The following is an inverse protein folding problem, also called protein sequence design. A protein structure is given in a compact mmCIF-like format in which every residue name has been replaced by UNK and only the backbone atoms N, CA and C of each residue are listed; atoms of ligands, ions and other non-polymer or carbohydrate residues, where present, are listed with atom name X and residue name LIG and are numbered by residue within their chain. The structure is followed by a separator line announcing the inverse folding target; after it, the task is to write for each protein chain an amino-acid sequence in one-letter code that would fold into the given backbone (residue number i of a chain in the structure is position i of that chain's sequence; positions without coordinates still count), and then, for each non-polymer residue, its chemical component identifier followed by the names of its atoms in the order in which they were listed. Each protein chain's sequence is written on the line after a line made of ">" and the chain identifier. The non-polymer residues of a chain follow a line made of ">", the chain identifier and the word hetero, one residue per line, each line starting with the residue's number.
data_IF_795533924718
#
_entry.id   IF_795533924718
#
_cell.length_a   1.000
_cell.length_b   1.000
_cell.length_c   1.000
_cell.angle_alpha   90.00
_cell.angle_beta   90.00
_cell.angle_gamma   90.00
#
_symmetry.space_group_name_H-M   'P 1'
#
loop_
_entity.id
_entity.type
_entity.pdbx_description
1 polymer ?
#
# COMPACT_ATOMS: atom_id res chain seq x y z
N UNK A 1 -23.88 6.45 28.50
CA UNK A 1 -23.75 6.11 27.28
C UNK A 1 -22.45 5.57 27.55
N UNK A 2 -22.37 4.26 27.12
CA UNK A 2 -21.39 3.76 27.33
C UNK A 2 -20.63 2.88 25.88
N UNK A 3 -19.70 3.64 25.18
CA UNK A 3 -19.26 2.83 23.99
C UNK A 3 -19.16 1.58 24.50
N UNK A 4 -18.94 0.76 23.66
CA UNK A 4 -18.66 -0.46 23.55
C UNK A 4 -17.82 -0.90 23.29
N UNK A 5 -17.00 -1.44 24.42
CA UNK A 5 -15.50 -2.02 24.54
C UNK A 5 -15.12 -3.29 23.22
N UNK A 6 -15.78 -3.62 22.20
CA UNK A 6 -15.82 -4.71 21.89
C UNK A 6 -15.40 -4.38 20.21
N UNK A 7 -15.08 -3.25 19.94
CA UNK A 7 -14.13 -2.75 18.75
C UNK A 7 -12.63 -3.05 18.80
N UNK A 8 -12.29 -2.90 20.06
CA UNK A 8 -11.10 -2.29 20.37
C UNK A 8 -10.28 -3.96 20.60
N UNK A 9 -11.18 -5.10 20.83
CA UNK A 9 -10.29 -6.13 20.72
C UNK A 9 -9.88 -7.16 19.36
N UNK A 10 -10.15 -6.24 18.47
CA UNK A 10 -9.74 -6.26 17.47
C UNK A 10 -8.38 -6.20 16.84
N UNK A 11 -7.93 -4.56 17.46
CA UNK A 11 -7.01 -3.90 17.04
C UNK A 11 -5.84 -4.03 17.76
N UNK A 12 -6.09 -5.37 18.99
CA UNK A 12 -4.66 -5.44 19.67
C UNK A 12 -3.82 -6.58 18.86
N UNK A 13 -4.75 -7.78 18.15
CA UNK A 13 -4.30 -9.18 17.26
C UNK A 13 -3.32 -8.40 16.47
N UNK A 14 -3.69 -7.26 15.64
CA UNK A 14 -2.91 -6.66 14.54
C UNK A 14 -1.67 -6.12 14.93
N UNK A 15 -1.00 -5.61 16.12
CA UNK A 15 0.29 -5.46 16.35
C UNK A 15 1.09 -6.25 16.69
N UNK A 16 0.74 -7.87 17.06
CA UNK A 16 1.64 -8.86 16.99
C UNK A 16 1.92 -9.59 16.03
N UNK A 17 1.21 -9.21 14.83
CA UNK A 17 1.73 -10.37 13.33
C UNK A 17 2.50 -9.53 12.63
N UNK A 18 3.35 -7.99 12.97
CA UNK A 18 3.93 -7.76 12.95
C UNK A 18 5.27 -8.47 12.73
N UNK A 19 5.35 -9.24 13.86
CA UNK A 19 6.85 -9.52 15.04
C UNK A 19 7.33 -10.39 14.35
N UNK A 20 6.84 -10.86 12.95
CA UNK A 20 7.88 -12.18 12.29
C UNK A 20 8.62 -11.13 11.21
N UNK A 21 8.66 -10.29 10.83
CA UNK A 21 9.30 -9.71 9.82
C UNK A 21 10.31 -8.37 10.40
N UNK A 22 9.69 -7.68 11.76
CA UNK A 22 10.57 -6.84 12.43
C UNK A 22 12.06 -7.27 12.83
N UNK A 23 12.69 -7.74 12.53
CA UNK A 23 13.64 -7.55 13.07
C UNK A 23 14.46 -6.60 12.11
N UNK A 24 15.01 -5.58 13.68
CA UNK A 24 15.63 -4.39 13.52
C UNK A 24 16.29 -3.86 11.99
N UNK A 25 15.91 -2.79 11.95
CA UNK A 25 16.97 -1.48 10.93
C UNK A 25 16.38 0.16 10.95
N UNK A 26 16.60 0.68 11.98
CA UNK A 26 16.81 2.38 12.00
C UNK A 26 17.83 1.84 10.96
N UNK A 27 17.87 2.90 9.71
CA UNK A 27 18.74 3.63 8.59
C UNK A 27 18.74 3.26 7.94
N UNK A 28 18.19 4.43 6.94
CA UNK A 28 18.05 4.61 5.43
C UNK A 28 17.21 5.92 5.19
N UNK A 29 17.75 7.09 4.97
CA UNK A 29 17.35 7.92 4.02
C UNK A 29 16.15 8.52 3.54
N UNK A 30 15.34 9.12 3.96
CA UNK A 30 14.33 10.08 3.74
C UNK A 30 14.40 10.66 2.09
N UNK A 31 13.91 10.25 1.35
CA UNK A 31 13.87 11.33 -0.08
C UNK A 31 13.69 12.58 -0.30
N UNK A 32 15.23 13.65 -0.26
CA UNK A 32 15.09 14.55 0.35
C UNK A 32 14.14 15.47 -1.16
N UNK A 33 12.94 16.14 -0.98
CA UNK A 33 12.63 16.52 -1.47
C UNK A 33 12.27 17.85 -0.97
N UNK A 34 12.98 18.77 -0.98
CA UNK A 34 13.16 20.32 -0.53
C UNK A 34 11.55 21.06 -0.28
N UNK A 35 11.39 21.20 1.61
CA UNK A 35 10.30 22.30 1.29
C UNK A 35 11.27 23.26 1.82
N UNK A 36 10.60 24.71 1.64
CA UNK A 36 10.76 25.63 1.76
C UNK A 36 10.19 26.39 3.18
N UNK A 37 11.73 26.96 3.91
CA UNK A 37 11.00 27.56 5.12
C UNK A 37 9.98 28.46 5.38
N UNK A 38 8.98 28.00 5.37
CA UNK A 38 7.68 28.94 5.66
C UNK A 38 7.46 28.47 6.64
N UNK A 39 7.53 28.61 8.16
CA UNK A 39 6.76 28.20 9.43
C UNK A 39 5.18 29.65 9.57
N UNK A 40 4.70 29.42 8.56
CA UNK A 40 3.81 30.20 8.76
C UNK A 40 2.46 29.10 9.24
N UNK A 41 2.39 29.58 10.52
CA UNK A 41 0.81 29.24 11.20
C UNK A 41 -0.12 29.72 10.60
N UNK A 42 -0.90 28.86 9.47
CA UNK A 42 -1.91 28.72 9.18
C UNK A 42 -3.39 28.29 10.60
N UNK A 43 -4.41 29.25 10.33
CA UNK A 43 -5.21 28.67 11.80
C UNK A 43 -4.97 28.52 12.79
N UNK A 44 -3.57 28.91 13.48
CA UNK A 44 -3.16 28.04 14.96
C UNK A 44 -2.64 26.77 14.60
N UNK A 45 -2.48 26.14 13.19
CA UNK A 45 -2.03 24.63 12.88
C UNK A 45 -0.32 25.08 12.29
N UNK A 46 0.59 24.02 12.85
CA UNK A 46 1.90 24.03 12.25
C UNK A 46 1.92 23.25 10.63
N UNK A 47 2.56 23.11 9.95
CA UNK A 47 2.65 22.49 8.54
C UNK A 47 2.41 21.13 8.98
N UNK A 48 3.15 20.79 9.61
CA UNK A 48 2.81 19.05 10.38
C UNK A 48 2.07 18.89 10.64
N UNK A 49 0.86 19.59 11.52
CA UNK A 49 -0.09 19.05 11.88
C UNK A 49 -1.49 19.33 10.50
N UNK A 50 -1.09 20.09 10.02
CA UNK A 50 -1.99 19.96 8.82
C UNK A 50 -1.90 18.87 7.68
N UNK A 51 -0.61 18.35 7.35
CA UNK A 51 -0.10 16.72 6.73
C UNK A 51 -0.81 15.84 7.66
N UNK A 52 -0.66 15.67 8.89
CA UNK A 52 -0.42 15.28 9.35
C UNK A 52 -2.44 14.77 10.06
N UNK A 53 -3.23 15.74 9.74
CA UNK A 53 -4.85 16.14 9.96
C UNK A 53 -4.69 15.69 8.19
N UNK A 54 -4.61 15.60 7.14
CA UNK A 54 -4.99 15.36 5.52
C UNK A 54 -4.96 14.01 5.99
N UNK A 55 -3.67 13.50 6.21
CA UNK A 55 -3.09 12.15 6.00
C UNK A 55 -4.30 11.24 6.77
N UNK A 56 -4.50 11.64 8.45
CA UNK A 56 -5.37 10.97 9.32
C UNK A 56 -7.10 11.45 8.59
N UNK A 57 -7.41 12.10 8.21
CA UNK A 57 -8.54 11.67 6.96
C UNK A 57 -8.72 10.88 6.18
N UNK A 58 -7.63 10.75 5.21
CA UNK A 58 -7.61 9.80 4.11
C UNK A 58 -7.65 8.08 5.11
N UNK A 59 -6.70 8.69 5.92
CA UNK A 59 -6.82 7.25 6.83
C UNK A 59 -8.68 6.56 7.39
N UNK A 60 -8.91 7.63 8.11
CA UNK A 60 -10.50 7.08 8.30
C UNK A 60 -11.40 6.89 7.54
N UNK A 61 -11.29 7.54 6.30
CA UNK A 61 -12.26 7.32 5.37
C UNK A 61 -12.92 8.81 5.11
N UNK A 62 -12.53 10.01 5.82
CA UNK A 62 -13.38 10.83 5.89
C UNK A 62 -12.97 11.71 4.44
N UNK A 63 -13.26 11.16 3.19
CA UNK A 63 -13.10 11.65 2.00
C UNK A 63 -13.75 12.52 1.65
N UNK A 64 -14.28 13.30 2.22
CA UNK A 64 -15.05 14.81 1.82
C UNK A 64 -14.13 15.81 2.62
N UNK A 65 -13.25 15.55 4.04
CA UNK A 65 -12.70 16.44 4.31
C UNK A 65 -11.36 16.34 3.51
N UNK A 66 -10.59 15.46 3.12
CA UNK A 66 -9.50 15.26 2.36
C UNK A 66 -9.98 15.71 1.19
N UNK A 67 -11.19 15.82 0.25
CA UNK A 67 -11.45 17.12 -1.03
C UNK A 67 -11.23 18.29 -0.55
N UNK A 68 -12.13 18.44 0.54
CA UNK A 68 -12.16 19.69 1.09
C UNK A 68 -10.69 20.48 1.15
N UNK A 69 -9.43 19.86 2.07
CA UNK A 69 -8.68 20.04 2.24
C UNK A 69 -7.57 20.14 1.16
N UNK A 70 -7.73 19.41 0.03
CA UNK A 70 -6.84 19.52 -1.40
C UNK A 70 -7.81 20.58 -2.05
N UNK A 71 -8.80 21.11 -2.17
CA UNK A 71 -9.74 22.01 -2.84
C UNK A 71 -9.10 23.40 -2.20
N UNK A 72 -8.56 23.71 -0.96
CA UNK A 72 -8.22 25.16 -0.39
C UNK A 72 -6.51 25.01 -0.42
N UNK A 73 -5.91 23.93 -0.86
CA UNK A 73 -4.52 24.14 -1.75
C UNK A 73 -3.86 23.38 -0.81
N UNK A 74 -3.96 22.27 -0.05
CA UNK A 74 -3.30 21.38 0.57
C UNK A 74 -2.69 20.96 -0.74
N UNK A 75 -1.15 20.26 -0.69
CA UNK A 75 -0.47 19.66 -1.72
C UNK A 75 -0.60 18.38 -1.13
N UNK A 76 -0.90 17.43 -2.39
CA UNK A 76 -1.69 16.02 -2.39
C UNK A 76 -0.46 15.28 -1.84
N UNK A 77 1.24 15.25 -2.05
CA UNK A 77 2.16 14.28 -1.91
C UNK A 77 3.00 14.86 -1.30
N UNK A 78 2.23 14.81 0.29
CA UNK A 78 3.25 15.25 1.55
C UNK A 78 3.55 14.05 2.73
N UNK A 79 4.36 13.78 3.19
CA UNK A 79 4.62 12.53 4.18
C UNK A 79 4.37 12.97 5.62
N UNK A 80 3.58 12.43 6.51
CA UNK A 80 3.40 12.35 7.74
C UNK A 80 4.70 12.44 8.49
N UNK A 81 4.76 12.26 9.87
CA UNK A 81 5.60 11.70 10.61
C UNK A 81 6.30 10.66 10.42
N UNK A 82 5.22 9.13 10.47
CA UNK A 82 5.29 8.03 10.00
C UNK A 82 6.15 8.15 8.32
N UNK A 83 6.08 8.34 7.47
CA UNK A 83 6.52 8.81 6.09
C UNK A 83 5.12 8.17 5.74
N UNK A 84 4.41 8.69 5.64
CA UNK A 84 2.77 7.98 4.63
C UNK A 84 2.71 9.04 4.19
N UNK A 85 1.88 8.89 2.70
CA UNK A 85 1.28 9.27 2.18
C UNK A 85 -0.22 9.88 1.95
N UNK A 86 -1.03 10.40 2.10
CA UNK A 86 -2.56 10.39 2.23
C UNK A 86 -3.08 9.19 1.38
N UNK A 87 -2.39 8.90 -0.09
CA UNK A 87 -2.83 7.56 -0.72
C UNK A 87 -1.88 6.64 0.21
N UNK A 88 -0.96 6.52 0.32
CA UNK A 88 -0.99 5.40 1.23
C UNK A 88 -1.51 5.02 2.61
N UNK A 89 -1.94 5.70 3.08
CA UNK A 89 -2.96 5.34 4.20
C UNK A 89 -4.51 5.47 4.12
N UNK A 90 -4.84 5.94 3.07
CA UNK A 90 -6.21 5.03 2.38
C UNK A 90 -6.19 3.82 1.99
N UNK A 91 -5.15 3.19 1.20
CA UNK A 91 -4.84 2.30 0.92
C UNK A 91 -4.76 1.13 1.86
N UNK A 92 -3.81 1.44 2.75
CA UNK A 92 -3.85 0.64 3.72
C UNK A 92 -4.88 0.55 4.83
N UNK A 93 -5.63 1.44 4.93
CA UNK A 93 -7.15 1.18 5.63
C UNK A 93 -8.26 0.53 4.75
N UNK A 94 -7.91 0.45 3.34
CA UNK A 94 -8.79 -0.21 2.46
C UNK A 94 -10.03 0.92 2.13
N UNK A 95 -9.71 2.19 2.18
CA UNK A 95 -10.47 3.52 2.01
C UNK A 95 -10.29 3.89 0.05
N UNK A 96 -11.25 3.52 -0.50
CA UNK A 96 -11.59 3.20 -2.09
C UNK A 96 -11.97 4.56 -3.30
N UNK A 97 -12.68 5.27 -1.73
CA UNK A 97 -13.02 6.56 -2.33
C UNK A 97 -11.66 7.67 -2.10
N UNK A 98 -11.38 7.74 -1.22
CA UNK A 98 -10.44 8.26 -1.32
C UNK A 98 -9.16 8.12 -1.49
N UNK A 99 -8.75 6.71 -1.79
CA UNK A 99 -7.78 6.86 -3.05
C UNK A 99 -7.91 7.47 -4.14
N UNK A 100 -9.28 7.11 -4.95
CA UNK A 100 -9.78 7.68 -6.19
C UNK A 100 -9.64 8.92 -6.02
N UNK A 101 -10.42 9.44 -4.76
CA UNK A 101 -10.45 11.16 -4.88
C UNK A 101 -8.52 12.11 -4.90
N UNK A 102 -7.76 11.29 -4.35
CA UNK A 102 -6.58 11.55 -4.37
C UNK A 102 -5.40 11.27 -5.61
N UNK A 103 -6.02 9.99 -6.39
CA UNK A 103 -5.68 9.84 -7.44
C UNK A 103 -6.24 10.89 -8.68
N UNK A 104 -7.32 11.04 -9.07
CA UNK A 104 -7.78 12.13 -9.48
C UNK A 104 -7.36 13.61 -9.73
N UNK A 105 -7.04 13.91 -8.05
CA UNK A 105 -6.03 15.06 -8.23
C UNK A 105 -4.95 14.97 -8.06
N UNK A 106 -4.64 14.27 -8.93
CA UNK A 106 -2.69 14.00 -9.30
C UNK A 106 -1.61 13.45 -8.31
N UNK A 107 -2.39 12.75 -7.30
CA UNK A 107 -1.75 11.86 -6.40
C UNK A 107 -0.88 10.99 -6.40
N UNK A 108 1.06 11.10 -6.71
CA UNK A 108 1.64 10.41 -6.91
C UNK A 108 1.38 8.73 -6.91
N UNK A 109 0.84 8.21 -7.61
CA UNK A 109 0.57 6.56 -7.55
C UNK A 109 1.99 5.93 -7.34
N UNK A 110 3.51 6.12 -7.01
CA UNK A 110 4.50 5.18 -7.00
C UNK A 110 5.31 6.06 -6.05
N UNK A 111 4.63 7.19 -4.91
CA UNK A 111 5.48 7.33 -4.04
C UNK A 111 5.29 6.16 -2.60
N UNK A 112 6.32 5.97 -2.59
CA UNK A 112 6.74 4.70 -1.12
C UNK A 112 7.14 5.39 -0.14
N UNK A 113 7.02 5.15 0.80
CA UNK A 113 6.94 5.84 2.10
C UNK A 113 8.21 5.16 2.81
N UNK A 114 8.96 5.87 3.83
CA UNK A 114 10.26 5.41 4.66
C UNK A 114 10.94 4.23 4.44
N UNK A 115 10.34 3.50 4.16
CA UNK A 115 10.81 1.62 3.92
C UNK A 115 10.73 1.27 2.40
N UNK A 116 10.18 1.97 1.51
CA UNK A 116 9.82 1.47 0.28
C UNK A 116 8.96 0.84 -0.23
N UNK A 117 7.62 0.81 0.88
CA UNK A 117 6.34 0.37 0.63
C UNK A 117 5.94 1.24 -0.53
N UNK A 118 4.92 1.00 -1.53
CA UNK A 118 4.87 2.11 -2.80
C UNK A 118 3.09 1.30 -2.13
N UNK A 119 2.14 2.32 -2.66
CA UNK A 119 0.49 2.28 -2.28
C UNK A 119 -0.10 0.80 -3.03
N UNK A 120 0.84 0.27 -4.23
CA UNK A 120 0.40 -1.07 -4.44
C UNK A 120 1.04 -2.06 -3.71
N UNK A 121 2.27 -2.26 -3.07
CA UNK A 121 2.49 -2.80 -2.32
C UNK A 121 1.31 -2.71 -0.95
N UNK A 122 1.20 -2.13 -0.53
CA UNK A 122 0.34 -2.21 0.83
C UNK A 122 -0.78 -2.42 -0.06
N UNK A 123 -1.85 -2.10 -1.29
CA UNK A 123 -3.07 -2.89 -1.47
C UNK A 123 -2.72 -4.31 -1.42
N UNK A 124 -1.88 -4.77 -1.84
CA UNK A 124 -1.79 -6.70 -2.07
C UNK A 124 -1.12 -7.23 -0.81
N UNK A 125 -1.31 -6.09 0.36
CA UNK A 125 -1.13 -6.55 1.98
C UNK A 125 -1.99 -6.29 2.44
N UNK A 126 -3.14 -5.45 2.30
CA UNK A 126 -4.63 -4.83 3.12
C UNK A 126 -5.52 -4.82 2.62
N UNK A 127 -5.78 -5.35 1.26
CA UNK A 127 -6.99 -4.90 0.53
C UNK A 127 -7.90 -6.36 0.43
N UNK A 128 -9.14 -6.16 0.79
CA UNK A 128 -10.41 -7.32 0.80
C UNK A 128 -10.28 -7.23 -0.96
N UNK A 129 -10.32 -6.29 -1.83
CA UNK A 129 -10.65 -7.07 -3.20
C UNK A 129 -9.34 -6.17 -4.09
N UNK A 130 -9.37 -7.22 -5.44
CA UNK A 130 -8.37 -6.05 -6.47
C UNK A 130 -9.03 -4.68 -7.11
N UNK A 131 -9.97 -3.91 -6.54
CA UNK A 131 -11.02 -2.78 -7.20
C UNK A 131 -9.34 -1.81 -6.54
N UNK A 132 -8.89 -2.04 -5.64
CA UNK A 132 -7.46 -1.08 -5.26
C UNK A 132 -6.59 -1.15 -5.81
N UNK A 133 -6.06 -2.27 -6.36
CA UNK A 133 -5.15 -2.62 -7.05
C UNK A 133 -5.57 -2.27 -8.65
N UNK A 134 -6.62 -1.99 -9.73
CA UNK A 134 -7.15 -1.90 -10.14
C UNK A 134 -7.08 -0.39 -10.72
N UNK A 135 -7.65 0.75 -9.56
CA UNK A 135 -7.36 1.71 -9.61
C UNK A 135 -5.76 2.36 -9.63
N UNK A 136 -4.80 1.62 -8.64
CA UNK A 136 -3.44 1.74 -8.72
C UNK A 136 -2.69 1.54 -10.34
N UNK A 137 -3.48 0.39 -10.75
CA UNK A 137 -2.63 0.61 -11.60
C UNK A 137 -2.96 1.34 -13.21
N UNK A 138 -4.39 1.80 -13.09
CA UNK A 138 -5.32 3.14 -13.93
C UNK A 138 -4.44 4.00 -14.30
N UNK A 139 -4.12 4.37 -12.49
CA UNK A 139 -2.85 5.65 -12.63
C UNK A 139 -1.58 5.45 -12.80
N UNK A 140 -1.15 4.59 -13.28
CA UNK A 140 0.23 4.06 -13.55
C UNK A 140 1.24 3.34 -12.32
N UNK A 141 0.53 2.58 -11.17
CA UNK A 141 1.66 1.92 -10.09
C UNK A 141 2.24 1.18 -11.23
N UNK A 142 3.57 1.17 -11.03
CA UNK A 142 4.47 -0.12 -11.27
C UNK A 142 4.22 -1.61 -10.48
N UNK A 143 3.77 -2.02 -11.32
CA UNK A 143 3.49 -3.37 -10.69
C UNK A 143 4.45 -4.28 -10.52
N UNK A 144 5.70 -3.69 -10.88
CA UNK A 144 7.12 -4.66 -10.49
C UNK A 144 7.76 -3.79 -9.35
N UNK A 145 7.24 -2.95 -8.70
CA UNK A 145 7.42 -2.40 -7.88
C UNK A 145 8.42 -2.82 -6.41
N UNK A 146 9.18 -2.03 -6.12
CA UNK A 146 10.00 -3.31 -4.97
C UNK A 146 10.17 -1.83 -3.63
N UNK A 147 10.12 -2.79 -2.44
CA UNK A 147 10.49 -1.84 -1.51
C UNK A 147 12.01 -2.37 -1.26
N UNK A 148 12.60 -1.57 0.08
CA UNK A 148 13.92 -1.85 0.64
C UNK A 148 14.39 -3.32 0.59
N UNK A 149 13.50 -3.96 0.51
CA UNK A 149 13.58 -5.64 1.46
C UNK A 149 13.59 -6.44 0.19
N UNK A 150 13.64 -5.78 -1.25
CA UNK A 150 13.04 -6.38 -2.71
C UNK A 150 11.71 -6.92 -2.60
N UNK A 151 10.87 -6.82 -1.99
CA UNK A 151 9.67 -7.28 -2.03
C UNK A 151 8.56 -6.37 -3.03
N UNK A 152 7.89 -7.08 -3.22
CA UNK A 152 6.90 -7.13 -4.56
C UNK A 152 5.28 -7.09 -4.23
N UNK A 153 4.64 -6.57 -4.74
CA UNK A 153 2.93 -6.76 -4.42
C UNK A 153 2.66 -8.08 -4.52
N UNK A 154 3.31 -8.73 -5.69
CA UNK A 154 3.18 -10.11 -5.68
C UNK A 154 3.60 -11.17 -5.12
N UNK A 155 4.98 -10.87 -4.43
CA UNK A 155 5.76 -11.18 -3.16
C UNK A 155 4.94 -11.42 -1.76
N UNK A 156 4.39 -10.34 -1.74
CA UNK A 156 3.30 -10.30 -0.07
C UNK A 156 2.15 -11.05 -0.44
N UNK A 157 1.17 -10.57 -1.42
CA UNK A 157 0.10 -11.42 -1.56
C UNK A 157 0.15 -13.23 -1.38
N UNK A 158 1.29 -13.35 -2.72
CA UNK A 158 1.75 -14.54 -2.40
C UNK A 158 1.99 -15.15 -1.23
N UNK A 159 2.64 -14.37 -0.34
CA UNK A 159 3.13 -14.89 1.03
C UNK A 159 2.05 -14.83 2.32
N UNK A 160 0.62 -13.87 2.21
CA UNK A 160 -0.08 -13.76 2.80
C UNK A 160 -1.04 -14.74 2.42
N UNK A 161 -1.32 -14.84 1.20
CA UNK A 161 -2.64 -16.18 0.63
C UNK A 161 -4.05 -15.34 0.02
N UNK A 162 -3.66 -14.05 -0.53
CA UNK A 162 -4.87 -13.17 -1.21
C UNK A 162 -4.60 -13.93 -2.60
N UNK A 163 -5.58 -14.94 -2.64
CA UNK A 163 -5.69 -15.61 -4.48
C UNK A 163 -5.86 -14.87 -5.59
N UNK A 164 -6.79 -13.82 -4.79
CA UNK A 164 -7.37 -12.81 -6.09
C UNK A 164 -6.38 -11.77 -6.52
N UNK A 165 -5.95 -11.57 -5.49
CA UNK A 165 -4.56 -10.70 -5.67
C UNK A 165 -3.57 -11.17 -6.65
N UNK A 166 -3.51 -12.15 -6.40
CA UNK A 166 -1.91 -13.13 -6.94
C UNK A 166 -2.38 -13.29 -8.13
N UNK A 167 -3.92 -13.73 -8.65
CA UNK A 167 -4.45 -13.96 -9.91
C UNK A 167 -4.54 -12.66 -10.88
N UNK A 168 -4.73 -11.53 -10.02
CA UNK A 168 -5.01 -9.93 -10.70
C UNK A 168 -3.75 -9.91 -11.27
N UNK A 169 -2.56 -9.36 -10.21
CA UNK A 169 -1.14 -8.88 -10.52
C UNK A 169 -0.61 -9.92 -11.52
N UNK A 170 -0.99 -11.02 -11.79
CA UNK A 170 -0.48 -12.17 -12.57
C UNK A 170 -1.13 -11.90 -13.99
N UNK A 171 -2.29 -11.88 -13.95
CA UNK A 171 -3.16 -11.12 -15.21
C UNK A 171 -2.56 -9.71 -15.90
N UNK A 172 -1.90 -9.08 -14.69
CA UNK A 172 -1.29 -7.76 -15.32
C UNK A 172 0.18 -7.97 -15.80
N UNK A 173 0.48 -8.52 -15.64
CA UNK A 173 1.88 -8.71 -15.94
C UNK A 173 3.19 -8.99 -14.78
N UNK A 174 2.90 -8.94 -13.47
CA UNK A 174 3.76 -8.96 -12.86
C UNK A 174 4.59 -9.96 -12.27
N UNK A 175 5.98 -10.13 -12.47
CA UNK A 175 6.78 -10.60 -12.46
C UNK A 175 7.35 -11.68 -11.49
N UNK A 176 6.90 -12.56 -11.53
CA UNK A 176 6.93 -14.01 -10.79
C UNK A 176 8.38 -14.02 -10.38
N UNK A 177 9.38 -14.24 -11.09
CA UNK A 177 10.68 -14.21 -11.07
C UNK A 177 11.53 -12.98 -9.97
N UNK A 178 11.03 -12.15 -9.68
CA UNK A 178 11.43 -10.92 -8.70
C UNK A 178 11.42 -11.66 -7.25
N UNK A 179 12.95 -11.78 -6.73
CA UNK A 179 13.95 -12.14 -5.64
C UNK A 179 13.84 -11.14 -4.82
N UNK A 180 13.07 -10.94 -3.21
CA UNK A 180 13.17 -10.38 -2.01
C UNK A 180 15.05 -10.44 -1.97
N UNK A 181 15.53 -9.71 -0.76
CA UNK A 181 16.77 -9.57 -0.89
C UNK A 181 17.32 -10.83 0.14
N UNK A 182 16.35 -11.70 0.61
CA UNK A 182 16.87 -12.85 1.34
C UNK A 182 16.62 -13.76 0.11
N UNK A 183 17.00 -13.50 -1.04
CA UNK A 183 16.67 -14.74 -2.41
C UNK A 183 15.12 -15.52 -2.47
N UNK A 184 14.52 -14.81 -1.77
CA UNK A 184 12.88 -16.66 -2.09
C UNK A 184 12.12 -14.56 -3.15
N UNK A 185 11.91 -16.67 -4.24
CA UNK A 185 10.24 -15.80 -5.14
C UNK A 185 9.35 -15.46 -4.43
N UNK A 186 7.99 -15.06 -4.77
CA UNK A 186 6.66 -15.29 -4.79
C UNK A 186 6.51 -16.74 -4.75
N UNK A 187 6.65 -17.69 -5.82
CA UNK A 187 6.80 -19.09 -5.28
C UNK A 187 7.57 -19.59 -4.46
N UNK A 188 8.12 -19.71 -3.45
CA UNK A 188 9.24 -20.08 -2.82
C UNK A 188 8.74 -19.78 -1.10
N UNK A 189 8.72 -18.29 -1.14
CA UNK A 189 7.56 -17.90 0.03
C UNK A 189 6.40 -18.60 0.25
N UNK A 190 5.38 -18.49 -1.43
CA UNK A 190 4.32 -19.27 -1.34
C UNK A 190 4.28 -20.66 -0.73
N UNK A 191 5.31 -21.39 -0.78
CA UNK A 191 5.69 -23.23 -0.66
C UNK A 191 6.39 -22.96 0.70
N UNK A 192 6.77 -21.83 0.92
CA UNK A 192 6.97 -22.01 2.73
C UNK A 192 5.79 -21.69 4.07
N UNK A 193 5.83 -20.90 3.46
CA UNK A 193 3.97 -20.39 4.01
C UNK A 193 2.73 -21.10 3.94
N UNK A 194 2.77 -22.79 3.23
CA UNK A 194 1.95 -23.30 2.20
C UNK A 194 0.74 -23.46 1.87
N UNK A 195 0.74 -22.04 1.24
CA UNK A 195 -0.45 -21.56 0.40
C UNK A 195 -0.51 -22.30 -0.82
N UNK A 196 -1.50 -23.97 -1.12
CA UNK A 196 -1.20 -24.48 -2.39
C UNK A 196 -1.60 -24.10 -3.67
N UNK A 197 -2.88 -23.51 -3.14
CA UNK A 197 -3.80 -23.05 -4.10
C UNK A 197 -2.42 -21.70 -4.81
N UNK A 198 -2.24 -20.90 -4.27
CA UNK A 198 -1.03 -19.91 -5.04
C UNK A 198 -0.01 -20.94 -5.62
N UNK A 199 0.56 -21.30 -5.18
CA UNK A 199 1.83 -22.00 -5.36
C UNK A 199 0.95 -22.62 -6.83
N UNK A 200 -0.20 -24.08 -6.94
CA UNK A 200 -0.27 -23.91 -8.16
C UNK A 200 -0.91 -22.75 -8.97
N UNK A 201 -1.47 -21.47 -8.45
CA UNK A 201 -1.54 -20.43 -9.58
C UNK A 201 -0.40 -19.93 -10.46
N UNK A 202 0.89 -19.81 -9.33
CA UNK A 202 2.41 -19.29 -9.49
C UNK A 202 3.25 -20.51 -10.76
N UNK A 203 2.64 -21.44 -10.96
CA UNK A 203 3.10 -22.41 -11.41
C UNK A 203 2.24 -22.62 -13.01
N UNK A 204 1.24 -22.68 -12.31
CA UNK A 204 -0.02 -22.98 -13.76
C UNK A 204 -0.20 -21.83 -14.61
N UNK A 205 0.42 -20.39 -13.93
CA UNK A 205 0.67 -19.30 -15.22
C UNK A 205 2.04 -19.49 -15.81
N UNK A 206 2.72 -20.47 -16.17
CA UNK A 206 3.90 -20.44 -16.97
C UNK A 206 3.19 -20.71 -18.62
N UNK A 207 2.19 -20.77 -18.36
CA UNK A 207 1.81 -20.85 -20.27
C UNK A 207 0.72 -19.67 -20.29
N UNK A 208 1.72 -19.19 -21.45
CA UNK A 208 0.86 -17.72 -22.01
C UNK A 208 -0.01 -18.54 -23.25
N UNK A 209 -0.75 -18.20 -23.18
CA UNK A 209 -1.72 -18.82 -24.33
C UNK A 209 -2.18 -20.37 -24.65
N UNK A 210 -3.32 -20.97 -23.57
CA UNK A 210 -4.57 -21.54 -23.99
C UNK A 210 -5.66 -21.14 -24.67
N UNK A 211 -5.65 -20.76 -25.73
CA UNK A 211 -6.82 -20.39 -26.04
C UNK A 211 -7.95 -21.74 -26.16
N UNK A 212 -9.05 -21.65 -25.70
CA UNK A 212 -10.19 -23.10 -26.16
C UNK A 212 -9.97 -23.00 -27.96
N UNK A 213 -9.69 -24.31 -27.84
CA UNK A 213 -9.61 -25.18 -29.08
C UNK A 213 -11.00 -25.54 -29.09
N UNK A 214 -11.90 -25.25 -30.20
CA UNK A 214 -13.21 -25.94 -30.73
C UNK A 214 -12.96 -27.67 -30.37
#
# INVERSE_FOLDING_TARGET
>A
MTASYSSVRRFAVLAASLLVLAGCAQSGVRPATQTPRSDAVINGLTQEDRVAFFVNHARNGECAEVAKSIADGQPVDQFDSLGQTALIAAVSHNSLECARILLDHQASVNLADGSGWSPLIYAAYFGDSAELLTELLKHGADINARNDRGITALFLASAVGHEEQVKFLLGHGADRSIESTAGYTPLRIAKLRGQGRIVALLESAAAPGGAPSH
#
